data_IF_463641789993
#
_entry.id   IF_463641789993
#
_cell.length_a   1.000
_cell.length_b   1.000
_cell.length_c   1.000
_cell.angle_alpha   90.00
_cell.angle_beta   90.00
_cell.angle_gamma   90.00
#
_symmetry.space_group_name_H-M   'P 1'
#
loop_
_entity.id
_entity.type
_entity.pdbx_description
1 polymer ?
#
# COMPACT_ATOMS: atom_id res chain seq x y z
N UNK A 1 13.76 -20.96 54.01
CA UNK A 1 15.00 -20.34 53.44
C UNK A 1 15.73 -21.77 53.20
N UNK A 2 16.60 -22.21 51.92
CA UNK A 2 17.30 -22.72 51.66
C UNK A 2 18.66 -21.88 50.99
N UNK A 3 19.56 -21.54 51.82
CA UNK A 3 20.75 -20.62 51.01
C UNK A 3 21.69 -21.37 49.91
N UNK A 4 21.02 -22.33 49.66
CA UNK A 4 22.23 -22.85 48.10
C UNK A 4 20.89 -23.34 47.07
N UNK A 5 19.99 -22.61 46.80
CA UNK A 5 19.14 -22.97 46.03
C UNK A 5 19.56 -21.73 44.71
N UNK A 6 20.13 -22.73 43.25
CA UNK A 6 20.18 -21.72 42.38
C UNK A 6 19.03 -21.01 41.82
N UNK A 7 19.24 -19.82 41.25
CA UNK A 7 18.40 -18.54 40.72
C UNK A 7 17.44 -19.47 39.70
N UNK A 8 17.68 -20.21 39.14
CA UNK A 8 16.90 -21.37 38.01
C UNK A 8 15.88 -21.46 38.68
N UNK A 9 16.46 -22.33 39.59
CA UNK A 9 15.36 -23.26 40.43
C UNK A 9 14.06 -22.32 41.07
N UNK A 10 14.83 -21.12 42.12
CA UNK A 10 13.94 -20.38 42.74
C UNK A 10 12.52 -19.83 41.10
N UNK A 11 13.18 -19.67 39.95
CA UNK A 11 12.56 -18.96 39.13
C UNK A 11 11.17 -20.32 38.69
N UNK A 12 11.74 -21.54 38.32
CA UNK A 12 11.63 -22.26 38.38
C UNK A 12 10.00 -22.72 38.96
N UNK A 13 10.05 -22.39 40.64
CA UNK A 13 9.30 -22.28 41.63
C UNK A 13 8.11 -21.25 41.42
N UNK A 14 8.54 -19.99 40.94
CA UNK A 14 7.86 -19.18 40.60
C UNK A 14 6.76 -19.66 39.43
N UNK A 15 7.22 -20.21 38.37
CA UNK A 15 6.29 -20.77 37.53
C UNK A 15 5.72 -21.78 37.66
N UNK A 16 5.55 -22.59 39.13
CA UNK A 16 5.14 -23.73 39.23
C UNK A 16 4.20 -22.56 39.80
N UNK A 17 3.74 -22.03 41.08
CA UNK A 17 3.32 -20.97 41.47
C UNK A 17 2.23 -20.19 40.65
N UNK A 18 3.12 -19.39 40.00
CA UNK A 18 1.84 -18.79 38.41
C UNK A 18 0.65 -19.97 38.03
N UNK A 19 1.32 -20.90 37.62
CA UNK A 19 0.34 -22.06 36.90
C UNK A 19 -0.49 -22.76 37.78
N UNK A 20 -0.30 -23.23 39.48
CA UNK A 20 -1.08 -22.89 40.22
C UNK A 20 -1.96 -21.81 40.25
N UNK A 21 -1.75 -20.87 40.40
CA UNK A 21 -2.43 -19.69 40.75
C UNK A 21 -3.57 -19.63 39.91
N UNK A 22 -3.17 -19.47 38.21
CA UNK A 22 -3.99 -19.92 37.16
C UNK A 22 -4.71 -21.15 36.87
N UNK A 23 -4.54 -21.97 37.38
CA UNK A 23 -5.62 -23.22 37.34
C UNK A 23 -6.32 -22.99 38.51
N UNK A 24 -6.13 -22.65 39.67
CA UNK A 24 -6.95 -22.47 41.36
C UNK A 24 -7.97 -21.43 41.09
N UNK A 25 -7.36 -20.37 40.48
CA UNK A 25 -8.08 -18.99 40.11
C UNK A 25 -7.70 -18.41 38.59
N UNK A 26 -8.56 -18.66 37.77
CA UNK A 26 -8.36 -18.36 36.50
C UNK A 26 -8.59 -16.57 36.10
N UNK A 27 -9.74 -16.20 37.18
CA UNK A 27 -10.26 -14.66 37.10
C UNK A 27 -9.52 -14.17 38.15
N UNK A 28 -8.51 -14.37 38.57
CA UNK A 28 -7.97 -13.46 40.04
C UNK A 28 -6.81 -13.29 39.27
N UNK A 29 -6.72 -11.98 38.80
CA UNK A 29 -4.73 -11.32 38.33
C UNK A 29 -4.28 -11.09 39.13
N UNK A 30 -4.39 -10.74 40.64
CA UNK A 30 -4.10 -10.52 41.62
C UNK A 30 -3.04 -11.67 42.09
N UNK A 31 -2.70 -12.50 42.17
CA UNK A 31 -2.20 -13.29 42.40
C UNK A 31 -1.24 -13.60 41.61
N UNK A 32 -1.76 -13.84 40.41
CA UNK A 32 -0.36 -14.36 39.09
C UNK A 32 0.65 -12.78 39.32
N UNK A 33 -0.15 -11.34 39.93
CA UNK A 33 0.77 -10.44 39.87
C UNK A 33 1.54 -10.35 41.27
N UNK A 34 1.31 -10.40 42.19
CA UNK A 34 2.12 -10.74 43.49
C UNK A 34 2.77 -11.80 42.88
N UNK A 35 3.68 -12.72 42.36
CA UNK A 35 3.82 -13.79 42.06
C UNK A 35 5.29 -12.89 41.22
N UNK A 36 4.77 -12.24 40.21
CA UNK A 36 5.64 -11.46 39.43
C UNK A 36 6.07 -10.44 39.73
N UNK A 37 5.38 -9.72 41.32
CA UNK A 37 6.25 -8.74 42.04
C UNK A 37 7.06 -9.36 43.19
N UNK A 38 6.93 -10.47 43.67
CA UNK A 38 8.30 -11.37 44.75
C UNK A 38 9.36 -11.88 43.84
N UNK A 39 8.94 -11.94 42.12
CA UNK A 39 9.97 -12.64 41.30
C UNK A 39 11.06 -11.44 41.30
N UNK A 40 10.47 -10.05 40.89
CA UNK A 40 11.35 -9.04 40.28
C UNK A 40 11.35 -8.47 41.61
N UNK A 41 11.26 -8.32 43.03
CA UNK A 41 12.06 -7.81 44.38
C UNK A 41 13.24 -8.97 45.09
N UNK A 42 12.95 -10.23 44.27
CA UNK A 42 13.75 -11.12 44.17
C UNK A 42 15.16 -11.31 43.67
N UNK A 43 14.99 -10.40 42.14
CA UNK A 43 16.19 -9.55 41.30
C UNK A 43 16.62 -8.93 42.02
N UNK A 44 16.17 -7.65 42.10
CA UNK A 44 16.64 -6.21 43.16
C UNK A 44 17.24 -6.30 44.01
N UNK A 45 16.79 -7.56 44.75
CA UNK A 45 17.61 -7.73 46.41
C UNK A 45 19.09 -8.44 45.56
N UNK A 46 19.19 -9.31 44.43
CA UNK A 46 20.01 -9.18 43.97
C UNK A 46 21.18 -8.62 42.88
N UNK A 47 20.88 -7.35 42.60
CA UNK A 47 21.07 -6.42 42.16
C UNK A 47 21.66 -7.45 40.70
N UNK A 48 20.37 -7.90 40.02
CA UNK A 48 20.52 -8.02 38.30
C UNK A 48 19.83 -7.43 37.79
N UNK A 49 20.75 -6.39 36.79
CA UNK A 49 20.45 -5.84 35.81
C UNK A 49 19.74 -6.10 34.48
N UNK A 50 20.31 -7.08 34.08
CA UNK A 50 20.30 -7.79 32.72
C UNK A 50 20.60 -9.03 32.85
N UNK A 51 19.63 -10.24 32.30
CA UNK A 51 19.12 -11.47 31.81
C UNK A 51 19.61 -11.80 30.51
N UNK A 52 20.20 -12.31 30.16
CA UNK A 52 20.59 -13.12 28.77
C UNK A 52 19.81 -14.33 28.55
N UNK A 53 19.32 -14.43 27.61
CA UNK A 53 17.56 -15.13 26.95
C UNK A 53 18.61 -16.52 26.80
N UNK A 54 19.58 -16.80 26.53
CA UNK A 54 20.11 -18.08 26.30
C UNK A 54 21.21 -19.18 27.75
N UNK A 55 20.57 -18.04 28.81
CA UNK A 55 20.76 -18.50 29.76
C UNK A 55 19.92 -19.24 30.81
N UNK A 56 20.36 -20.34 31.48
CA UNK A 56 18.89 -21.23 32.39
C UNK A 56 18.00 -20.20 33.14
N UNK A 57 18.36 -18.85 34.11
CA UNK A 57 17.66 -18.42 34.13
C UNK A 57 16.84 -17.49 33.16
N UNK A 58 17.13 -17.26 31.94
CA UNK A 58 16.99 -16.11 30.95
C UNK A 58 15.56 -17.04 30.25
N UNK A 59 15.79 -18.21 30.08
CA UNK A 59 14.94 -19.25 29.59
C UNK A 59 13.79 -19.66 30.69
N UNK A 60 13.71 -19.92 32.56
CA UNK A 60 12.81 -19.67 33.18
C UNK A 60 12.18 -18.78 32.96
N UNK A 61 12.55 -17.36 33.08
CA UNK A 61 12.31 -15.97 33.31
C UNK A 61 10.88 -16.05 32.01
N UNK A 62 11.48 -16.33 30.74
CA UNK A 62 10.90 -16.26 29.75
C UNK A 62 9.59 -17.19 29.53
N UNK A 63 10.02 -18.43 30.20
CA UNK A 63 8.53 -19.54 30.46
C UNK A 63 7.99 -18.68 31.73
N UNK A 64 7.80 -18.52 33.03
CA UNK A 64 7.03 -17.52 33.17
C UNK A 64 6.53 -16.42 32.57
N UNK A 65 6.81 -15.90 32.12
CA UNK A 65 6.39 -14.80 31.20
C UNK A 65 5.20 -15.05 30.31
N UNK A 66 5.57 -15.86 29.59
CA UNK A 66 4.62 -16.82 28.35
C UNK A 66 3.23 -17.45 29.35
N UNK A 67 3.52 -17.99 30.73
CA UNK A 67 1.98 -18.51 31.30
C UNK A 67 0.86 -17.46 31.41
N UNK A 68 1.07 -16.32 31.54
CA UNK A 68 0.25 -15.11 31.58
C UNK A 68 -0.82 -15.37 30.16
N UNK A 69 0.26 -15.09 29.38
CA UNK A 69 -0.34 -14.97 27.54
C UNK A 69 -1.05 -16.07 27.13
N UNK A 70 -0.62 -17.01 27.14
CA UNK A 70 -0.78 -18.35 27.44
C UNK A 70 -2.72 -18.82 28.01
N UNK A 71 -2.42 -18.44 29.01
CA UNK A 71 -3.76 -19.22 30.26
C UNK A 71 -4.74 -17.64 29.99
N UNK A 72 -4.74 -16.57 29.67
CA UNK A 72 -5.59 -15.63 29.54
C UNK A 72 -6.17 -15.07 28.09
N UNK A 73 -4.98 -15.57 27.22
CA UNK A 73 -5.52 -15.54 25.71
C UNK A 73 -5.54 -13.85 25.35
N UNK A 74 -5.50 -12.93 26.64
CA UNK A 74 -6.19 -11.43 26.14
C UNK A 74 -5.10 -10.38 26.63
N UNK A 75 -4.07 -10.35 25.01
CA UNK A 75 -2.86 -8.95 25.78
C UNK A 75 -3.51 -8.08 26.42
N UNK A 76 -4.71 -7.75 26.44
CA UNK A 76 -4.87 -6.34 27.78
C UNK A 76 -4.69 -6.76 29.01
N UNK A 77 -5.50 -8.37 29.42
CA UNK A 77 -4.95 -8.87 30.68
C UNK A 77 -3.83 -8.67 31.16
N UNK A 78 -2.99 -9.35 30.18
CA UNK A 78 -1.43 -9.06 30.42
C UNK A 78 -0.81 -7.94 30.81
N UNK A 79 -1.52 -6.59 29.90
CA UNK A 79 -1.11 -5.61 30.47
C UNK A 79 -1.49 -5.00 31.72
N UNK A 80 -2.62 -5.16 32.42
CA UNK A 80 -2.89 -4.89 33.47
C UNK A 80 -2.11 -5.62 34.83
N UNK A 81 -0.95 -6.71 34.62
CA UNK A 81 0.15 -6.98 35.15
C UNK A 81 0.98 -5.82 35.18
N UNK A 82 0.98 -5.08 37.05
CA UNK A 82 2.06 -3.83 37.04
C UNK A 82 3.17 -4.40 36.73
N UNK A 83 3.63 -5.93 37.44
CA UNK A 83 5.04 -6.29 37.41
C UNK A 83 5.67 -6.83 35.60
N UNK A 84 4.60 -7.02 35.36
CA UNK A 84 5.14 -8.01 34.13
C UNK A 84 5.92 -7.06 32.99
N UNK A 85 6.08 -5.64 32.47
CA UNK A 85 6.64 -4.98 31.53
C UNK A 85 8.15 -4.68 32.14
N UNK A 86 8.04 -4.28 33.76
CA UNK A 86 9.46 -4.15 34.47
C UNK A 86 10.07 -5.52 34.65
N UNK A 87 9.59 -6.85 34.58
CA UNK A 87 10.02 -8.32 34.10
C UNK A 87 10.54 -8.50 32.99
N UNK A 88 9.95 -8.00 32.43
CA UNK A 88 10.51 -8.42 30.71
C UNK A 88 11.68 -7.27 30.21
N UNK A 89 11.77 -5.86 30.81
CA UNK A 89 12.49 -4.87 30.68
C UNK A 89 14.48 -5.62 30.92
N UNK A 90 13.70 -7.03 32.41
CA UNK A 90 15.59 -7.74 32.49
C UNK A 90 15.93 -8.38 31.12
N UNK A 91 15.34 -9.07 30.73
CA UNK A 91 15.73 -9.25 29.82
C UNK A 91 16.26 -8.75 28.40
N UNK A 92 17.56 -9.35 28.35
CA UNK A 92 18.60 -8.86 26.55
C UNK A 92 17.23 -8.81 25.74
N UNK A 93 18.14 -8.22 24.55
CA UNK A 93 17.35 -7.63 23.05
C UNK A 93 16.32 -8.63 22.91
N UNK A 94 17.48 -10.26 22.70
CA UNK A 94 16.85 -11.14 21.88
C UNK A 94 15.53 -11.73 22.97
N UNK A 95 15.71 -12.01 24.66
CA UNK A 95 14.89 -12.34 24.85
C UNK A 95 13.67 -11.31 24.61
N UNK A 96 13.81 -9.95 24.80
CA UNK A 96 12.87 -9.46 24.69
C UNK A 96 12.14 -9.40 23.29
N UNK A 97 12.85 -9.47 21.82
CA UNK A 97 12.43 -10.00 20.54
C UNK A 97 11.86 -11.24 20.53
N UNK A 98 12.12 -12.44 21.27
CA UNK A 98 11.95 -13.48 21.06
C UNK A 98 9.75 -13.76 22.00
N UNK A 99 10.02 -13.16 23.01
CA UNK A 99 8.71 -12.31 23.77
C UNK A 99 7.81 -11.86 23.00
N UNK A 100 7.78 -10.58 22.78
CA UNK A 100 7.28 -9.92 21.60
C UNK A 100 6.61 -10.16 20.93
N UNK A 101 7.41 -11.04 19.68
CA UNK A 101 7.09 -11.56 18.57
C UNK A 101 6.04 -13.10 19.41
N UNK A 102 6.23 -13.54 20.49
CA UNK A 102 4.89 -13.95 20.95
C UNK A 102 3.96 -14.04 21.49
N UNK A 103 3.72 -12.93 22.00
CA UNK A 103 2.64 -11.97 22.41
C UNK A 103 1.94 -11.06 21.39
N UNK A 104 2.40 -10.36 20.17
CA UNK A 104 1.51 -9.90 19.02
C UNK A 104 1.39 -11.38 18.53
N UNK A 105 2.25 -12.72 18.35
CA UNK A 105 1.57 -14.18 17.76
C UNK A 105 -0.19 -14.31 18.32
N UNK A 106 0.25 -14.07 19.93
CA UNK A 106 -0.91 -14.64 20.53
C UNK A 106 -2.47 -13.66 20.45
N UNK A 107 -1.84 -12.58 20.75
CA UNK A 107 -2.74 -11.50 20.13
C UNK A 107 -3.50 -11.26 19.15
N UNK A 108 -2.78 -11.63 18.11
CA UNK A 108 -3.35 -12.07 16.07
C UNK A 108 -4.47 -13.49 16.41
N UNK A 109 -3.87 -14.56 17.08
CA UNK A 109 -4.46 -15.74 17.40
C UNK A 109 -5.94 -15.64 17.89
N UNK A 110 -5.47 -14.82 18.93
CA UNK A 110 -7.49 -14.49 19.76
C UNK A 110 -8.07 -13.41 19.50
N UNK A 111 -7.84 -12.52 18.14
CA UNK A 111 -8.42 -11.72 17.85
C UNK A 111 -8.36 -10.54 19.00
N UNK A 112 -7.48 -9.90 19.64
CA UNK A 112 -7.08 -9.24 20.66
C UNK A 112 -7.32 -7.47 20.64
N UNK A 113 -8.79 -7.16 20.29
CA UNK A 113 -8.86 -5.79 20.12
C UNK A 113 -8.59 -4.79 20.51
N UNK A 114 -7.69 -3.30 20.40
CA UNK A 114 -7.29 -2.31 21.36
C UNK A 114 -7.81 -1.23 20.77
N UNK A 115 -9.00 -1.16 21.97
CA UNK A 115 -9.84 -0.15 21.68
C UNK A 115 -9.22 1.71 21.78
N UNK A 116 -8.63 1.66 22.85
CA UNK A 116 -8.38 2.74 23.40
C UNK A 116 -6.90 3.40 23.18
N UNK A 117 -6.21 4.44 23.28
CA UNK A 117 -5.01 5.14 22.61
C UNK A 117 -3.85 4.87 24.11
N UNK A 118 -4.68 4.77 25.59
CA UNK A 118 -3.86 4.06 26.41
C UNK A 118 -3.12 3.14 26.41
N UNK A 119 -4.41 2.01 25.70
CA UNK A 119 -4.22 0.48 25.47
C UNK A 119 -3.11 0.40 24.15
N UNK A 120 -3.09 1.16 23.72
CA UNK A 120 -2.59 1.07 21.94
C UNK A 120 -0.82 1.47 22.95
N UNK A 121 -0.61 2.75 23.23
CA UNK A 121 0.54 2.90 23.56
C UNK A 121 1.38 2.38 24.71
N UNK A 122 0.04 1.60 25.76
CA UNK A 122 1.40 0.77 26.59
C UNK A 122 1.74 -0.87 25.56
N UNK A 123 0.80 -1.30 24.67
CA UNK A 123 0.66 -2.59 24.04
C UNK A 123 1.90 -2.01 23.50
N UNK A 124 2.13 -1.05 22.31
CA UNK A 124 3.31 -0.96 21.62
C UNK A 124 4.73 -0.49 22.43
N UNK A 125 4.86 0.04 23.53
CA UNK A 125 5.79 0.17 24.70
C UNK A 125 5.99 -1.25 25.07
N UNK A 126 5.56 -2.37 25.85
CA UNK A 126 5.87 -3.37 25.84
C UNK A 126 6.07 -4.25 24.77
N UNK A 127 5.86 -3.71 23.50
CA UNK A 127 6.93 -4.66 22.09
C UNK A 127 7.58 -3.91 21.21
N UNK A 128 8.26 -2.81 21.89
CA UNK A 128 9.18 -1.43 21.78
C UNK A 128 10.13 -2.44 21.17
N UNK A 129 10.86 -3.41 20.99
CA UNK A 129 11.96 -4.41 21.17
C UNK A 129 11.73 -4.59 19.26
N UNK A 130 10.42 -5.11 19.04
CA UNK A 130 9.86 -5.24 17.28
C UNK A 130 10.07 -3.34 16.40
N UNK A 131 9.62 -2.40 17.10
CA UNK A 131 9.26 -1.46 16.80
C UNK A 131 10.26 -0.56 16.06
N UNK A 132 11.21 -0.69 17.58
CA UNK A 132 12.23 0.36 17.17
C UNK A 132 13.84 -0.21 17.74
N UNK A 133 14.67 -0.06 17.19
CA UNK A 133 16.33 -0.20 17.80
C UNK A 133 16.45 0.48 18.94
N UNK A 134 16.87 -0.91 19.30
CA UNK A 134 17.19 -1.04 21.35
C UNK A 134 19.00 -0.48 21.07
N UNK A 135 19.00 0.23 22.14
CA UNK A 135 20.38 0.64 22.53
C UNK A 135 21.36 -0.49 22.91
N UNK A 136 20.90 -2.00 23.44
CA UNK A 136 21.46 -3.29 23.95
C UNK A 136 21.27 -4.37 22.11
N UNK A 137 20.84 -3.48 21.20
CA UNK A 137 20.89 -4.40 19.87
C UNK A 137 21.99 -4.75 19.15
N UNK A 138 22.45 -6.28 19.24
CA UNK A 138 23.41 -6.58 18.22
C UNK A 138 23.33 -5.70 16.86
N UNK A 139 25.14 -5.26 16.61
CA UNK A 139 24.98 -4.71 15.21
C UNK A 139 25.06 -5.53 14.18
N UNK A 140 24.76 -6.57 14.08
CA UNK A 140 23.90 -7.49 13.20
C UNK A 140 23.07 -6.97 12.51
N UNK A 141 23.47 -6.94 11.35
CA UNK A 141 22.12 -6.78 10.54
C UNK A 141 20.94 -8.23 10.36
N UNK A 142 19.82 -7.78 10.72
CA UNK A 142 18.97 -8.94 10.52
C UNK A 142 18.56 -9.55 9.46
N UNK A 143 18.17 -10.96 9.29
CA UNK A 143 17.94 -10.90 7.50
C UNK A 143 16.87 -10.39 7.46
N UNK A 144 16.86 -10.02 6.64
CA UNK A 144 16.11 -9.54 5.72
C UNK A 144 14.46 -9.98 5.24
N UNK A 145 14.46 -11.53 5.45
CA UNK A 145 13.60 -12.55 5.31
C UNK A 145 12.86 -12.74 7.13
N UNK A 146 13.52 -12.81 7.95
CA UNK A 146 13.08 -13.09 9.46
C UNK A 146 12.56 -11.30 9.76
N UNK A 147 13.05 -10.12 9.16
CA UNK A 147 12.38 -9.15 9.18
C UNK A 147 10.84 -8.58 8.78
N UNK A 148 10.75 -8.97 7.73
CA UNK A 148 9.97 -9.23 7.08
C UNK A 148 8.60 -9.81 7.53
N UNK A 149 8.89 -10.87 8.01
CA UNK A 149 8.24 -11.67 8.64
C UNK A 149 7.66 -10.91 10.20
N UNK A 150 8.40 -11.01 10.88
CA UNK A 150 8.00 -9.93 11.84
C UNK A 150 7.41 -8.93 11.62
N UNK A 151 8.37 -8.17 10.98
CA UNK A 151 7.11 -6.99 10.88
C UNK A 151 5.80 -7.08 9.94
N UNK A 152 5.53 -8.20 9.03
CA UNK A 152 4.28 -8.77 9.17
C UNK A 152 3.37 -8.80 10.01
N UNK A 153 3.76 -9.77 10.58
CA UNK A 153 2.98 -9.84 12.09
C UNK A 153 2.82 -8.85 12.71
N UNK A 154 3.80 -7.69 12.75
CA UNK A 154 3.25 -6.38 13.49
C UNK A 154 2.17 -5.79 12.65
N UNK A 155 2.54 -6.30 10.92
CA UNK A 155 1.54 -5.09 10.42
C UNK A 155 -0.54 -5.84 10.68
N UNK A 156 -0.25 -7.25 10.99
CA UNK A 156 -1.21 -7.89 11.01
C UNK A 156 -2.19 -7.50 12.60
N UNK A 157 -1.40 -7.18 13.10
CA UNK A 157 -1.79 -6.91 14.86
C UNK A 157 -2.08 -5.23 15.00
N UNK A 158 -1.84 -4.45 14.40
CA UNK A 158 -2.17 -3.19 13.23
C UNK A 158 -3.90 -3.18 13.21
N UNK A 159 -4.30 -4.41 12.80
CA UNK A 159 -5.48 -4.26 12.16
C UNK A 159 -6.41 -4.19 13.32
N UNK A 160 -5.95 -4.80 14.81
CA UNK A 160 -7.24 -5.02 15.70
C UNK A 160 -7.06 -4.14 16.48
N UNK A 161 -6.08 -2.70 16.43
CA UNK A 161 -6.83 -1.50 16.94
C UNK A 161 -7.64 -0.72 16.32
N UNK A 162 -9.14 -1.04 16.95
CA UNK A 162 -10.07 -0.88 16.35
C UNK A 162 -10.96 0.07 17.47
N UNK A 163 -11.40 1.05 17.67
CA UNK A 163 -12.15 1.52 18.32
C UNK A 163 -13.64 1.82 17.84
N UNK A 164 -14.94 2.22 19.13
CA UNK A 164 -16.43 2.04 18.64
C UNK A 164 -16.59 3.25 17.68
N UNK A 165 -15.61 4.13 18.68
CA UNK A 165 -16.12 5.83 18.19
C UNK A 165 -15.07 6.18 16.82
N UNK A 166 -15.18 6.81 16.44
CA UNK A 166 -14.44 7.43 15.04
C UNK A 166 -13.29 8.78 15.35
N UNK A 167 -13.45 9.40 16.66
CA UNK A 167 -12.43 10.36 17.12
C UNK A 167 -11.63 9.57 17.90
N UNK A 168 -11.87 8.50 18.84
CA UNK A 168 -11.04 7.02 19.61
C UNK A 168 -10.05 6.82 18.31
N UNK A 169 -10.52 6.31 17.27
CA UNK A 169 -10.01 5.42 16.26
C UNK A 169 -8.97 6.86 15.69
N UNK A 170 -9.35 8.28 15.30
CA UNK A 170 -8.27 8.93 15.22
C UNK A 170 -6.87 9.18 16.15
N UNK A 171 -7.35 9.07 16.90
CA UNK A 171 -6.13 9.20 18.48
C UNK A 171 -5.32 8.00 18.57
N UNK A 172 -5.85 6.50 18.22
CA UNK A 172 -5.25 5.28 18.34
C UNK A 172 -4.09 5.74 17.29
N UNK A 173 -4.66 5.81 15.69
CA UNK A 173 -4.19 6.05 14.74
C UNK A 173 -2.41 6.89 15.11
N UNK A 174 -2.65 7.90 15.59
CA UNK A 174 -2.21 9.08 15.71
C UNK A 174 -0.89 8.66 17.11
N UNK A 175 -1.45 7.62 17.64
CA UNK A 175 -0.39 7.24 18.73
C UNK A 175 0.19 6.04 18.14
N UNK A 176 -0.41 5.32 17.33
CA UNK A 176 0.39 4.01 16.41
C UNK A 176 1.68 4.84 15.45
N UNK A 177 1.03 6.31 15.09
CA UNK A 177 2.19 6.52 13.97
C UNK A 177 3.22 7.28 15.23
N UNK A 178 2.83 7.54 16.19
CA UNK A 178 3.98 8.04 16.71
C UNK A 178 5.16 7.12 17.31
N UNK A 179 4.26 5.80 17.66
CA UNK A 179 5.28 4.44 18.15
C UNK A 179 6.53 4.18 17.01
N UNK A 180 5.55 3.27 15.74
CA UNK A 180 6.43 3.72 14.66
C UNK A 180 6.86 4.22 13.18
N UNK A 181 6.83 5.63 13.79
CA UNK A 181 8.29 6.46 13.11
C UNK A 181 9.26 6.36 13.68
N UNK A 182 9.44 5.49 15.21
CA UNK A 182 10.28 5.46 15.65
C UNK A 182 11.59 4.26 15.23
N UNK A 183 10.79 3.23 14.36
CA UNK A 183 11.44 2.42 13.61
C UNK A 183 12.33 2.41 12.85
N UNK A 184 13.08 3.29 12.35
CA UNK A 184 13.83 3.30 11.31
C UNK A 184 13.46 3.04 10.38
N UNK A 185 14.57 3.18 9.05
CA UNK A 185 13.56 3.57 7.38
C UNK A 185 13.22 1.44 6.99
N UNK A 186 13.89 0.73 7.16
CA UNK A 186 13.70 -0.93 7.33
C UNK A 186 12.01 -1.05 7.41
N UNK A 187 11.83 -0.85 9.14
CA UNK A 187 10.45 -1.04 9.72
C UNK A 187 9.51 -0.35 9.22
N UNK A 188 9.81 1.03 8.53
CA UNK A 188 8.21 1.73 8.50
C UNK A 188 7.71 1.74 7.12
N UNK A 189 8.41 0.74 6.03
CA UNK A 189 8.17 0.06 4.83
C UNK A 189 6.65 -1.00 5.02
N UNK A 190 7.01 -1.66 6.10
CA UNK A 190 5.74 -2.08 6.53
C UNK A 190 4.60 -2.16 7.21
N UNK A 191 4.81 -0.99 8.37
CA UNK A 191 3.71 -0.87 9.05
C UNK A 191 3.11 0.62 9.17
N UNK A 192 3.72 1.44 8.14
CA UNK A 192 3.46 2.63 7.91
C UNK A 192 1.73 2.56 7.09
N UNK A 193 2.34 1.85 5.84
CA UNK A 193 1.22 1.31 4.63
C UNK A 193 -0.18 0.66 5.63
N UNK A 194 -0.12 0.13 6.40
CA UNK A 194 -1.18 -0.47 6.98
C UNK A 194 -2.40 0.89 7.66
N UNK A 195 -1.55 1.64 8.40
CA UNK A 195 -2.07 2.47 8.95
C UNK A 195 -2.64 3.60 7.99
N UNK A 196 -1.62 3.95 6.83
CA UNK A 196 -2.21 4.85 5.78
C UNK A 196 -3.90 4.38 5.68
N UNK A 197 -3.88 2.68 5.35
CA UNK A 197 -4.99 2.23 4.83
C UNK A 197 -6.32 2.73 6.06
N UNK A 198 -6.11 2.27 7.24
CA UNK A 198 -6.71 2.64 8.40
C UNK A 198 -7.23 3.76 8.22
N UNK A 199 -5.93 4.94 8.44
CA UNK A 199 -6.99 6.20 8.15
C UNK A 199 -7.55 6.38 6.99
N UNK A 200 -7.35 5.99 5.62
CA UNK A 200 -8.23 6.03 4.45
C UNK A 200 -9.63 5.26 4.51
N UNK A 201 -9.90 4.10 5.66
CA UNK A 201 -10.92 3.62 6.09
C UNK A 201 -11.57 4.59 7.29
N UNK A 202 -11.35 5.21 7.98
CA UNK A 202 -11.55 6.64 8.78
C UNK A 202 -12.07 7.33 8.47
N UNK A 203 -11.65 7.98 7.02
CA UNK A 203 -11.56 8.68 6.48
C UNK A 203 -13.77 8.51 5.86
N UNK A 204 -13.60 7.17 5.02
CA UNK A 204 -14.82 6.97 4.69
C UNK A 204 -15.84 6.49 5.56
N UNK A 205 -15.20 6.20 7.09
CA UNK A 205 -16.04 6.50 7.81
C UNK A 205 -17.28 7.68 8.41
N UNK A 206 -15.88 8.53 7.80
CA UNK A 206 -16.51 9.79 8.48
C UNK A 206 -17.60 10.57 7.44
N UNK A 207 -17.05 9.85 6.22
CA UNK A 207 -17.76 10.52 5.04
C UNK A 207 -19.32 9.87 5.48
N UNK A 208 -19.77 8.92 5.88
CA UNK A 208 -20.91 7.78 5.76
C UNK A 208 -21.57 8.61 7.26
N UNK A 209 -21.03 8.98 8.32
CA UNK A 209 -21.52 9.67 9.68
C UNK A 209 -21.69 11.18 9.21
N UNK A 210 -21.73 11.57 7.99
CA UNK A 210 -22.07 13.00 7.97
C UNK A 210 -22.86 13.80 8.07
N UNK A 211 -23.81 13.04 8.65
CA UNK A 211 -24.99 13.48 8.82
C UNK A 211 -25.57 13.82 9.80
N UNK A 212 -24.37 13.10 11.15
CA UNK A 212 -24.18 13.04 13.01
C UNK A 212 -22.97 14.01 13.06
N UNK A 213 -22.12 14.13 12.60
CA UNK A 213 -21.52 15.42 12.97
C UNK A 213 -20.99 16.30 11.58
N UNK A 214 -21.07 17.42 12.00
CA UNK A 214 -21.30 19.10 11.32
C UNK A 214 -19.70 19.23 11.02
N UNK A 215 -18.69 18.67 11.85
CA UNK A 215 -17.49 18.71 11.59
C UNK A 215 -16.50 17.50 11.14
N UNK A 216 -17.30 17.02 10.71
CA UNK A 216 -16.68 15.63 9.59
C UNK A 216 -16.27 15.92 8.54
N UNK A 217 -16.02 16.96 7.58
CA UNK A 217 -15.30 17.42 6.79
C UNK A 217 -14.16 18.59 7.36
N UNK A 218 -13.80 19.07 8.49
CA UNK A 218 -12.52 19.10 9.18
C UNK A 218 -11.62 18.15 9.59
N UNK A 219 -12.65 16.90 10.44
CA UNK A 219 -12.14 15.77 10.55
C UNK A 219 -11.27 15.05 9.52
N UNK A 220 -11.65 14.65 8.80
CA UNK A 220 -11.49 14.25 7.22
C UNK A 220 -10.30 14.70 6.38
N UNK A 221 -9.96 16.10 6.53
CA UNK A 221 -9.10 17.34 5.96
C UNK A 221 -7.48 16.60 6.69
N UNK A 222 -7.84 17.17 7.73
CA UNK A 222 -6.99 16.21 9.11
C UNK A 222 -6.45 14.67 9.18
N UNK A 223 -6.99 14.19 8.59
CA UNK A 223 -7.04 12.34 8.31
C UNK A 223 -6.25 12.50 7.44
N UNK A 224 -6.31 13.22 5.91
CA UNK A 224 -5.70 13.20 4.83
C UNK A 224 -4.10 14.24 4.92
N UNK A 225 -4.22 15.14 5.66
CA UNK A 225 -2.96 15.76 6.33
C UNK A 225 -2.32 14.54 7.01
N UNK A 226 -2.78 13.74 7.85
CA UNK A 226 -1.96 12.49 8.79
C UNK A 226 -1.44 11.55 7.62
N UNK A 227 -2.23 11.18 6.55
CA UNK A 227 -1.54 10.00 5.65
C UNK A 227 -0.61 11.02 5.20
N UNK A 228 -0.74 11.88 4.52
CA UNK A 228 0.44 12.86 3.49
C UNK A 228 1.33 12.82 4.11
N UNK A 229 1.40 13.07 5.53
CA UNK A 229 2.70 13.23 6.39
C UNK A 229 3.20 12.26 6.83
N UNK A 230 2.66 10.64 6.71
CA UNK A 230 2.83 10.00 7.21
C UNK A 230 3.55 8.83 5.69
N UNK A 231 2.95 9.10 4.40
CA UNK A 231 3.80 8.59 2.92
C UNK A 231 4.75 9.47 3.39
N UNK A 232 5.10 10.75 3.58
CA UNK A 232 6.71 11.63 3.36
C UNK A 232 7.21 11.30 4.56
N UNK A 233 7.24 10.03 5.34
CA UNK A 233 7.92 9.77 6.09
C UNK A 233 8.42 8.80 5.20
N UNK A 234 7.60 8.06 4.71
CA UNK A 234 7.68 6.57 3.75
C UNK A 234 9.08 7.39 2.42
N UNK A 235 9.15 8.36 2.38
CA UNK A 235 9.74 8.89 0.66
C UNK A 235 11.19 9.26 1.49
N UNK A 236 11.22 10.33 3.06
CA UNK A 236 12.10 10.78 3.35
C UNK A 236 12.73 9.00 4.22
N UNK A 237 12.68 7.88 4.00
CA UNK A 237 13.26 6.66 4.03
C UNK A 237 13.72 5.89 2.72
N UNK A 238 13.71 6.72 1.78
CA UNK A 238 14.54 6.85 0.41
C UNK A 238 13.28 5.13 -0.51
N UNK A 239 12.18 5.72 -0.09
CA UNK A 239 10.97 4.35 -0.58
C UNK A 239 10.63 5.45 -1.86
N UNK A 240 10.32 5.05 -2.62
CA UNK A 240 9.65 5.87 -4.43
C UNK A 240 8.16 5.32 -4.56
N UNK A 241 8.27 3.89 -4.86
CA UNK A 241 7.31 3.22 -5.56
C UNK A 241 6.18 2.59 -4.69
N UNK A 242 6.26 2.48 -3.49
CA UNK A 242 5.26 1.81 -2.53
C UNK A 242 4.49 3.82 -1.63
N UNK A 243 5.08 4.49 -1.51
CA UNK A 243 4.64 6.16 -1.60
C UNK A 243 3.57 6.77 -3.18
N UNK A 244 4.80 6.46 -3.83
CA UNK A 244 3.94 6.76 -4.95
C UNK A 244 2.34 6.77 -5.48
N UNK A 245 2.51 5.24 -5.52
CA UNK A 245 1.25 3.81 -5.23
C UNK A 245 -0.18 4.47 -3.58
N UNK A 246 0.76 5.10 -2.36
CA UNK A 246 -0.23 5.40 -1.50
C UNK A 246 -0.73 6.88 -2.02
N UNK A 247 -0.14 7.62 -2.25
CA UNK A 247 -0.27 8.85 -2.67
C UNK A 247 -1.67 9.09 -3.87
N UNK A 248 -1.59 7.83 -4.69
CA UNK A 248 -2.54 7.67 -5.94
C UNK A 248 -3.82 7.26 -5.29
N UNK A 249 -3.27 6.17 -4.48
CA UNK A 249 -4.68 5.87 -3.81
C UNK A 249 -5.61 6.77 -2.61
N UNK A 250 -4.94 7.52 -1.95
CA UNK A 250 -4.97 8.90 -1.37
C UNK A 250 -6.46 9.92 -2.37
N UNK A 251 -5.08 10.03 -3.52
CA UNK A 251 -6.06 10.75 -4.70
C UNK A 251 -7.33 10.45 -4.82
N UNK A 252 -7.30 8.95 -5.35
CA UNK A 252 -8.77 8.09 -5.14
C UNK A 252 -9.93 8.20 -4.42
N UNK A 253 -9.32 7.74 -2.79
CA UNK A 253 -9.62 8.27 -1.70
C UNK A 253 -10.45 9.55 -1.58
N UNK A 254 -10.03 10.67 -2.06
CA UNK A 254 -10.66 12.15 -2.01
C UNK A 254 -11.47 12.46 -2.39
N UNK A 255 -11.21 12.14 -4.16
CA UNK A 255 -11.97 11.58 -5.22
C UNK A 255 -13.40 11.38 -4.85
N UNK A 256 -13.34 10.28 -3.93
CA UNK A 256 -14.87 9.80 -3.61
C UNK A 256 -15.34 10.23 -1.96
N UNK A 257 -14.45 11.31 -1.58
CA UNK A 257 -15.11 11.90 -0.12
C UNK A 257 -15.05 13.29 -0.44
N UNK A 258 -16.30 14.02 -1.17
CA UNK A 258 -16.51 15.12 -1.03
C UNK A 258 -16.70 16.24 0.07
N UNK A 259 -15.17 16.32 0.88
CA UNK A 259 -15.39 17.29 1.45
C UNK A 259 -14.50 18.85 1.06
N UNK A 260 -14.67 20.22 2.23
CA UNK A 260 -14.22 21.06 1.95
C UNK A 260 -12.53 20.84 1.12
N UNK A 261 -12.54 21.68 -0.21
CA UNK A 261 -11.02 21.98 -0.44
C UNK A 261 -10.84 20.23 -1.11
N UNK A 262 -11.27 19.27 -0.91
CA UNK A 262 -10.80 17.86 -1.69
C UNK A 262 -10.19 17.95 -2.74
N UNK A 263 -10.19 19.17 -3.44
CA UNK A 263 -10.04 19.23 -4.85
C UNK A 263 -8.33 19.68 -4.84
N UNK A 264 -8.06 20.97 -3.99
CA UNK A 264 -6.95 21.08 -4.05
C UNK A 264 -5.98 19.89 -3.00
N UNK A 265 -6.87 18.86 -1.68
CA UNK A 265 -5.99 18.06 -1.44
C UNK A 265 -5.89 16.94 -2.37
N UNK A 266 -6.58 16.15 -3.16
CA UNK A 266 -6.14 15.61 -4.58
C UNK A 266 -5.25 16.14 -5.41
N UNK A 267 -5.32 17.45 -5.74
CA UNK A 267 -3.99 17.72 -6.73
C UNK A 267 -2.65 17.87 -5.98
N UNK A 268 -2.43 18.13 -4.28
CA UNK A 268 -1.27 17.98 -4.23
C UNK A 268 -0.98 16.47 -4.06
N UNK A 269 -1.85 15.49 -3.83
CA UNK A 269 -1.32 14.00 -3.44
C UNK A 269 -0.85 13.95 -5.06
N UNK A 270 -2.00 13.92 -6.42
CA UNK A 270 -1.43 13.46 -7.69
C UNK A 270 0.12 14.78 -7.96
N UNK A 271 -0.18 15.60 -7.63
CA UNK A 271 1.58 16.48 -7.61
C UNK A 271 3.13 15.71 -6.88
N UNK A 272 2.71 14.99 -5.69
CA UNK A 272 3.53 14.48 -5.28
C UNK A 272 3.92 13.03 -5.73
N UNK A 273 2.98 12.13 -5.72
CA UNK A 273 3.05 11.10 -6.85
C UNK A 273 4.05 11.51 -8.06
N UNK A 274 3.39 12.65 -8.65
CA UNK A 274 4.39 12.98 -10.64
C UNK A 274 5.62 13.45 -9.71
N UNK A 275 6.17 14.03 -8.49
CA UNK A 275 7.71 14.62 -8.22
C UNK A 275 8.25 13.23 -7.86
N UNK A 276 7.87 12.42 -7.18
CA UNK A 276 8.50 11.34 -6.83
C UNK A 276 8.70 10.15 -8.02
N UNK A 277 7.98 10.16 -9.46
CA UNK A 277 8.07 9.86 -10.72
C UNK A 277 9.12 10.25 -11.31
N UNK A 278 9.77 11.33 -11.11
CA UNK A 278 10.35 12.32 -11.84
C UNK A 278 11.41 12.21 -11.11
N UNK A 279 11.95 12.18 -10.00
CA UNK A 279 12.81 12.43 -8.90
C UNK A 279 14.11 11.04 -8.92
N UNK A 280 12.62 10.02 -8.37
CA UNK A 280 12.95 8.49 -7.84
C UNK A 280 13.22 7.89 -8.53
N UNK A 281 12.25 7.46 -9.64
CA UNK A 281 11.83 6.30 -10.78
C UNK A 281 13.36 6.71 -11.69
N UNK A 282 14.32 5.44 -11.85
CA UNK A 282 15.09 5.11 -12.84
C UNK A 282 14.83 4.02 -13.03
N UNK A 283 14.21 3.14 -13.09
CA UNK A 283 14.26 2.02 -14.24
C UNK A 283 13.02 2.18 -15.03
N UNK A 284 13.40 1.57 -16.03
CA UNK A 284 12.54 1.97 -17.33
C UNK A 284 11.40 1.09 -17.00
N UNK A 285 11.27 0.05 -16.44
CA UNK A 285 9.76 -0.72 -16.46
C UNK A 285 8.90 -0.33 -15.15
N UNK A 286 10.15 -0.04 -14.18
CA UNK A 286 9.15 0.64 -13.05
C UNK A 286 8.61 2.06 -13.21
N UNK A 287 9.07 2.75 -14.75
CA UNK A 287 8.82 4.01 -15.07
C UNK A 287 7.83 3.65 -16.05
N UNK A 288 7.61 3.41 -16.56
CA UNK A 288 6.29 2.56 -17.67
C UNK A 288 4.92 2.22 -16.52
N UNK A 289 5.71 1.11 -15.44
CA UNK A 289 4.17 1.01 -15.02
C UNK A 289 3.85 1.80 -13.75
N UNK A 290 4.45 2.91 -13.17
CA UNK A 290 4.30 4.61 -12.37
C UNK A 290 3.29 4.89 -13.01
N UNK A 291 3.95 5.41 -14.54
CA UNK A 291 3.26 6.15 -15.54
C UNK A 291 1.57 5.74 -16.06
N UNK A 292 1.76 4.31 -16.21
CA UNK A 292 0.10 3.92 -16.68
C UNK A 292 -1.05 3.94 -14.81
N UNK A 293 -0.20 3.82 -14.28
CA UNK A 293 -0.61 3.59 -12.82
C UNK A 293 -1.63 5.63 -12.44
N UNK A 294 -0.50 6.14 -12.71
CA UNK A 294 -0.93 7.91 -12.48
C UNK A 294 -1.75 8.34 -13.37
N UNK A 295 -1.65 7.99 -14.94
CA UNK A 295 -2.86 8.06 -16.14
C UNK A 295 -3.95 6.94 -15.76
N UNK A 296 -4.27 5.78 -15.00
CA UNK A 296 -5.46 4.75 -14.48
C UNK A 296 -5.88 5.76 -13.52
N UNK A 297 -5.16 5.86 -12.56
CA UNK A 297 -5.53 6.98 -11.61
C UNK A 297 -6.58 8.14 -12.22
N UNK A 298 -5.41 9.10 -12.59
CA UNK A 298 -6.03 10.13 -13.08
C UNK A 298 -7.48 10.15 -13.92
N UNK A 299 -7.49 8.91 -14.56
CA UNK A 299 -8.93 8.74 -15.44
C UNK A 299 -10.03 8.40 -14.82
N UNK A 300 -9.90 7.56 -13.56
CA UNK A 300 -10.84 7.45 -12.57
C UNK A 300 -10.66 8.58 -11.53
N UNK A 301 -10.50 9.50 -11.48
CA UNK A 301 -10.56 10.68 -10.85
C UNK A 301 -11.94 11.59 -11.52
N UNK A 302 -12.69 12.38 -10.70
CA UNK A 302 -13.56 12.86 -11.55
C UNK A 302 -13.48 14.50 -10.72
N UNK A 303 -12.72 15.15 -9.40
CA UNK A 303 -13.19 15.73 -8.90
C UNK A 303 -12.32 17.42 -8.73
N UNK A 304 -11.65 17.21 -10.45
CA UNK A 304 -10.68 18.67 -10.89
C UNK A 304 -11.72 19.32 -11.55
N UNK A 305 -11.48 20.22 -11.58
CA UNK A 305 -11.71 21.25 -12.42
C UNK A 305 -11.27 21.88 -13.35
N UNK A 306 -11.47 22.21 -14.38
CA UNK A 306 -11.02 22.40 -16.10
C UNK A 306 -9.05 23.10 -15.86
N UNK A 307 -9.17 23.90 -14.97
CA UNK A 307 -7.84 24.73 -14.59
C UNK A 307 -6.83 23.36 -13.98
N UNK A 308 -7.39 22.64 -13.65
CA UNK A 308 -6.33 21.74 -12.60
C UNK A 308 -6.29 20.11 -13.32
N UNK A 309 -7.15 19.79 -14.01
CA UNK A 309 -7.70 18.83 -15.03
C UNK A 309 -6.58 18.98 -15.85
N UNK A 310 -6.56 20.14 -17.19
CA UNK A 310 -5.92 20.35 -18.12
C UNK A 310 -4.36 20.25 -17.89
N UNK A 311 -3.45 21.00 -16.73
CA UNK A 311 -2.07 20.80 -16.51
C UNK A 311 -1.79 19.38 -16.14
N UNK A 312 -2.61 18.44 -15.31
CA UNK A 312 -2.59 17.14 -14.93
C UNK A 312 -2.08 16.13 -16.57
N UNK A 313 -3.30 16.39 -17.20
CA UNK A 313 -3.21 15.85 -18.78
C UNK A 313 -2.15 16.02 -19.66
N UNK A 314 -1.28 17.31 -19.51
CA UNK A 314 -0.78 17.61 -20.16
C UNK A 314 1.15 16.95 -20.03
N UNK A 315 0.59 16.97 -18.35
CA UNK A 315 1.68 16.87 -17.95
C UNK A 315 1.88 15.07 -17.95
N UNK A 316 1.10 14.55 -17.71
CA UNK A 316 0.63 13.16 -18.26
C UNK A 316 1.62 12.55 -19.49
N UNK A 317 0.97 13.49 -20.53
CA UNK A 317 1.37 13.06 -21.97
C UNK A 317 3.14 13.88 -22.56
N UNK A 318 3.33 14.48 -21.49
CA UNK A 318 5.05 15.41 -21.67
C UNK A 318 5.62 14.03 -21.30
N UNK A 319 5.51 13.61 -20.07
CA UNK A 319 5.83 12.49 -19.28
C UNK A 319 5.88 11.31 -19.53
N UNK A 320 4.67 11.05 -20.37
CA UNK A 320 4.79 9.46 -21.37
C UNK A 320 5.94 9.89 -22.62
N UNK A 321 5.80 10.94 -23.20
CA UNK A 321 7.05 11.26 -24.28
C UNK A 321 7.98 11.15 -23.84
N UNK A 322 8.74 10.99 -22.42
CA UNK A 322 10.09 11.41 -21.97
C UNK A 322 10.31 9.93 -21.66
N UNK A 323 9.80 9.25 -21.74
CA UNK A 323 10.30 7.64 -21.39
C UNK A 323 11.41 6.96 -22.20
N UNK A 324 12.32 6.88 -21.32
CA UNK A 324 13.60 6.42 -22.27
C UNK A 324 13.62 5.68 -23.44
N UNK A 325 12.62 4.16 -23.47
CA UNK A 325 12.02 3.01 -24.65
C UNK A 325 11.61 3.68 -25.42
N UNK A 326 11.70 3.29 -26.88
CA UNK A 326 11.04 3.97 -28.21
C UNK A 326 9.23 3.20 -28.01
N UNK A 327 8.89 1.52 -27.54
CA UNK A 327 7.83 1.07 -27.46
C UNK A 327 7.24 1.32 -26.13
N UNK A 328 8.11 2.04 -24.97
CA UNK A 328 7.28 2.60 -24.02
C UNK A 328 7.08 3.33 -24.18
N UNK A 329 7.55 4.34 -24.77
CA UNK A 329 7.16 6.03 -24.98
C UNK A 329 5.89 5.96 -26.05
N UNK A 330 5.48 4.83 -26.85
CA UNK A 330 4.77 4.81 -27.75
C UNK A 330 3.34 4.09 -26.98
N UNK A 331 3.36 3.27 -26.35
CA UNK A 331 2.54 2.85 -25.48
C UNK A 331 2.00 3.79 -24.22
N UNK A 332 3.33 4.13 -23.67
CA UNK A 332 2.31 5.42 -22.89
C UNK A 332 1.81 7.01 -23.39
N UNK A 333 2.38 6.80 -24.49
CA UNK A 333 1.06 8.29 -25.13
C UNK A 333 0.21 7.78 -26.45
N UNK A 334 -0.10 6.37 -26.11
CA UNK A 334 -1.34 5.84 -26.70
C UNK A 334 -2.17 5.85 -25.42
N UNK A 335 -1.73 5.81 -24.65
CA UNK A 335 -2.74 5.24 -23.10
C UNK A 335 -2.86 6.83 -22.91
N UNK A 336 -1.88 7.99 -22.68
CA UNK A 336 -2.44 9.39 -22.61
C UNK A 336 -4.05 9.65 -23.42
N UNK A 337 -3.51 8.78 -25.04
CA UNK A 337 -4.86 9.09 -25.71
C UNK A 337 -6.47 9.26 -24.61
N UNK A 338 -6.93 8.42 -24.07
CA UNK A 338 -7.56 7.75 -23.57
C UNK A 338 -8.28 9.54 -21.98
N UNK A 339 -7.28 9.12 -21.87
CA UNK A 339 -7.68 10.56 -20.97
C UNK A 339 -8.16 12.02 -21.41
N UNK A 340 -8.00 12.23 -22.66
CA UNK A 340 -8.61 13.33 -23.37
C UNK A 340 -10.31 12.69 -24.19
N UNK A 341 -10.21 11.37 -24.26
CA UNK A 341 -11.40 10.89 -24.32
C UNK A 341 -12.60 10.78 -22.96
N UNK A 342 -11.83 9.76 -22.36
CA UNK A 342 -12.86 9.17 -21.14
C UNK A 342 -12.78 9.56 -19.91
N UNK A 343 -12.00 10.77 -19.94
CA UNK A 343 -11.57 11.34 -18.08
C UNK A 343 -12.91 11.90 -17.82
N UNK A 344 -13.12 12.33 -16.75
CA UNK A 344 -14.12 12.99 -16.48
C UNK A 344 -13.96 14.14 -16.01
N UNK A 345 -14.51 15.10 -15.69
CA UNK A 345 -14.45 16.69 -15.01
C UNK A 345 -15.48 16.83 -14.15
N UNK A 346 -15.33 17.66 -13.11
CA UNK A 346 -16.36 18.85 -12.55
C UNK A 346 -16.87 19.42 -13.88
N UNK A 347 -16.06 20.21 -14.41
CA UNK A 347 -16.69 20.80 -15.87
C UNK A 347 -17.63 20.33 -16.62
N UNK A 348 -17.37 18.91 -16.63
CA UNK A 348 -17.91 18.49 -17.96
C UNK A 348 -19.46 18.25 -17.21
N UNK A 349 -19.95 18.21 -15.59
CA UNK A 349 -21.01 17.84 -14.97
C UNK A 349 -20.64 15.79 -14.53
N UNK A 350 -18.78 15.54 -14.75
CA UNK A 350 -18.76 14.40 -15.24
C UNK A 350 -18.89 13.49 -16.10
N UNK A 351 -19.19 13.74 -17.34
CA UNK A 351 -19.32 13.21 -18.47
C UNK A 351 -17.88 13.13 -18.92
N UNK A 352 -17.60 12.28 -19.99
CA UNK A 352 -16.47 11.97 -20.76
C UNK A 352 -16.20 13.72 -21.40
N UNK A 353 -14.76 14.14 -21.86
CA UNK A 353 -14.46 15.28 -22.25
C UNK A 353 -14.08 14.99 -23.99
N UNK A 354 -14.06 14.27 -24.75
CA UNK A 354 -14.64 13.36 -25.96
C UNK A 354 -13.87 14.44 -26.69
N UNK A 355 -12.52 15.08 -26.94
CA UNK A 355 -11.37 15.63 -27.31
C UNK A 355 -10.97 14.97 -28.37
N UNK A 356 -11.52 15.39 -29.37
CA UNK A 356 -11.36 13.96 -31.18
C UNK A 356 -10.21 14.77 -31.40
N UNK A 357 -9.90 15.54 -31.58
CA UNK A 357 -8.65 16.32 -32.11
C UNK A 357 -7.22 16.23 -30.97
N UNK A 358 -7.52 16.22 -29.74
CA UNK A 358 -6.42 15.86 -29.07
C UNK A 358 -5.96 14.16 -29.08
N UNK A 359 -7.10 13.49 -29.16
CA UNK A 359 -6.95 11.80 -29.21
C UNK A 359 -6.10 11.69 -30.58
N UNK A 360 -6.47 12.17 -31.54
CA UNK A 360 -6.07 12.18 -32.99
C UNK A 360 -4.06 12.54 -32.86
N UNK A 361 -4.15 13.50 -32.40
CA UNK A 361 -2.85 14.07 -31.98
C UNK A 361 -2.07 12.93 -31.34
N UNK A 362 -2.23 12.78 -30.39
CA UNK A 362 -1.23 11.49 -29.35
C UNK A 362 -1.84 10.08 -29.75
N UNK A 363 -2.14 9.93 -31.12
CA UNK A 363 -2.80 8.43 -31.90
C UNK A 363 -1.55 8.96 -33.21
N UNK A 364 -1.45 10.15 -33.29
CA UNK A 364 -0.71 10.27 -34.78
C UNK A 364 0.96 10.02 -33.99
N UNK A 365 1.36 10.89 -33.39
CA UNK A 365 2.26 11.07 -32.00
C UNK A 365 2.74 9.64 -31.58
N UNK A 366 1.68 8.71 -31.79
CA UNK A 366 2.11 7.11 -30.98
C UNK A 366 2.75 6.80 -32.27
N UNK A 367 2.46 6.72 -33.49
CA UNK A 367 2.40 6.37 -34.85
C UNK A 367 3.91 6.84 -35.18
N UNK A 368 4.16 8.03 -34.73
CA UNK A 368 5.44 8.93 -35.53
C UNK A 368 6.30 7.84 -34.54
N UNK A 369 6.43 7.91 -33.38
CA UNK A 369 7.52 6.87 -32.26
C UNK A 369 7.68 5.61 -32.47
N UNK A 370 6.56 4.90 -33.12
CA UNK A 370 6.59 3.53 -33.38
C UNK A 370 7.08 3.54 -34.74
N UNK A 371 7.02 4.49 -35.44
CA UNK A 371 8.13 4.58 -37.03
C UNK A 371 9.72 4.57 -36.61
N UNK A 372 10.04 4.89 -35.21
CA UNK A 372 11.10 4.70 -34.63
C UNK A 372 12.05 3.98 -34.14
N UNK A 373 10.64 2.97 -33.89
CA UNK A 373 11.79 1.58 -33.33
C UNK A 373 12.73 0.83 -34.56
N UNK A 374 13.57 0.61 -33.94
CA UNK A 374 14.23 -0.21 -34.60
C UNK A 374 14.36 -1.67 -34.86
N UNK A 375 13.93 -2.11 -33.85
CA UNK A 375 13.47 -3.67 -34.16
C UNK A 375 12.18 -3.96 -34.30
N UNK A 376 12.14 -4.49 -36.15
CA UNK A 376 11.02 -4.92 -36.29
C UNK A 376 9.97 -5.58 -36.20
N UNK A 377 10.16 -6.57 -35.57
CA UNK A 377 9.24 -7.16 -34.71
C UNK A 377 8.28 -6.72 -33.45
N UNK A 378 9.47 -5.70 -32.61
CA UNK A 378 8.38 -4.88 -31.56
C UNK A 378 7.63 -4.16 -32.45
N UNK A 379 8.47 -3.22 -33.88
CA UNK A 379 7.46 -2.29 -34.67
C UNK A 379 6.19 -2.21 -34.82
N UNK A 380 5.82 -3.86 -35.49
CA UNK A 380 4.62 -4.29 -36.13
C UNK A 380 3.67 -4.65 -34.65
N UNK A 381 4.31 -5.26 -33.94
CA UNK A 381 3.64 -5.68 -32.34
C UNK A 381 3.12 -4.05 -32.32
N UNK A 382 3.63 -3.17 -32.06
CA UNK A 382 3.35 -1.74 -31.80
C UNK A 382 2.24 -1.10 -32.76
N UNK A 383 2.62 -1.91 -33.48
CA UNK A 383 1.54 -0.80 -34.71
C UNK A 383 0.29 -1.79 -35.16
N UNK A 384 -0.09 -3.18 -34.63
CA UNK A 384 -1.42 -3.92 -33.90
C UNK A 384 -1.94 -3.56 -32.73
N UNK A 385 -1.07 -2.88 -31.42
CA UNK A 385 -1.40 -2.64 -30.90
C UNK A 385 -2.36 -1.42 -30.89
N UNK A 386 -1.68 -0.53 -32.02
CA UNK A 386 -1.97 0.74 -32.34
C UNK A 386 -3.24 1.04 -32.78
N UNK A 387 -3.62 -0.36 -34.07
CA UNK A 387 -4.47 -0.42 -34.78
C UNK A 387 -5.64 -0.64 -34.03
N UNK A 388 -5.02 -1.72 -32.92
CA UNK A 388 -6.48 -1.55 -31.77
C UNK A 388 -6.94 -0.34 -30.90
N UNK A 389 -6.18 0.59 -31.05
CA UNK A 389 -6.70 1.46 -29.98
C UNK A 389 -7.46 2.50 -31.25
N UNK A 390 -7.03 2.99 -32.32
CA UNK A 390 -7.91 3.28 -33.44
C UNK A 390 -9.14 2.73 -33.73
N UNK A 391 -9.11 1.05 -33.38
CA UNK A 391 -10.71 0.89 -33.46
C UNK A 391 -11.13 1.12 -32.34
N UNK A 392 -10.97 1.08 -31.25
CA UNK A 392 -11.27 1.44 -29.80
C UNK A 392 -12.22 3.27 -30.21
N UNK A 393 -11.17 3.95 -30.44
CA UNK A 393 -12.21 5.27 -30.71
C UNK A 393 -12.91 5.39 -31.82
N UNK A 394 -12.55 4.55 -33.00
CA UNK A 394 -13.67 4.24 -33.73
C UNK A 394 -15.20 4.17 -33.39
N UNK A 395 -14.47 3.35 -32.41
CA UNK A 395 -16.25 2.38 -31.69
C UNK A 395 -16.84 2.99 -31.40
N UNK A 396 -16.27 3.87 -30.32
CA UNK A 396 -16.50 4.74 -29.48
C UNK A 396 -17.23 6.01 -30.09
N UNK A 397 -16.83 6.49 -31.11
CA UNK A 397 -17.92 7.31 -31.63
C UNK A 397 -16.76 8.63 -32.25
N UNK A 398 -15.52 8.77 -32.19
CA UNK A 398 -14.92 9.67 -32.72
C UNK A 398 -15.08 9.81 -33.95
N UNK A 399 -14.98 11.05 -34.69
CA UNK A 399 -15.40 11.75 -35.75
C UNK A 399 -13.96 11.90 -36.39
N UNK A 400 -12.97 12.02 -36.16
CA UNK A 400 -11.46 12.43 -36.15
C UNK A 400 -11.03 11.71 -36.67
N UNK A 401 -11.58 9.95 -36.01
CA UNK A 401 -10.92 8.27 -36.67
C UNK A 401 -11.35 7.74 -37.67
N UNK A 402 -10.81 7.87 -39.08
CA UNK A 402 -11.36 7.56 -40.15
C UNK A 402 -11.14 6.11 -40.41
N UNK A 403 -12.03 5.68 -41.56
CA UNK A 403 -11.98 4.64 -41.92
C UNK A 403 -10.38 4.47 -43.10
N UNK A 404 -10.12 5.58 -43.22
CA UNK A 404 -8.86 5.79 -44.42
C UNK A 404 -7.43 5.13 -43.91
N UNK A 405 -7.79 5.90 -42.43
CA UNK A 405 -7.09 5.60 -41.54
C UNK A 405 -6.81 4.27 -40.87
N UNK A 406 -7.66 3.18 -40.68
CA UNK A 406 -7.30 1.94 -40.19
C UNK A 406 -7.68 1.60 -41.41
N UNK A 407 -7.68 1.56 -42.47
CA UNK A 407 -7.00 0.95 -43.71
C UNK A 407 -5.81 0.78 -43.76
N UNK A 408 -5.12 2.27 -43.68
CA UNK A 408 -3.70 2.64 -44.25
C UNK A 408 -2.85 1.37 -43.05
N UNK A 409 -3.19 1.84 -41.89
CA UNK A 409 -2.89 1.21 -41.10
C UNK A 409 -2.82 -0.40 -41.06
N UNK A 410 -4.18 -1.29 -41.55
CA UNK A 410 -3.69 -2.42 -41.67
C UNK A 410 -3.35 -3.02 -42.56
N UNK A 411 -3.09 -1.83 -44.19
CA UNK A 411 -2.03 -2.64 -45.07
C UNK A 411 -0.92 -2.19 -44.94
N UNK A 412 -0.23 -1.72 -44.13
CA UNK A 412 1.21 -1.38 -43.38
C UNK A 412 1.40 -2.11 -42.87
N UNK A 413 0.58 -2.41 -41.75
CA UNK A 413 0.74 -4.08 -40.72
C UNK A 413 1.01 -5.50 -41.58
N UNK A 414 0.15 -5.66 -42.77
CA UNK A 414 0.14 -6.69 -43.42
C UNK A 414 1.79 -6.75 -44.05
N UNK A 415 2.15 -5.66 -44.96
CA UNK A 415 3.03 -5.23 -45.82
C UNK A 415 4.51 -5.86 -45.03
N UNK A 416 4.59 -4.96 -43.89
CA UNK A 416 5.81 -5.08 -42.79
C UNK A 416 5.62 -6.71 -42.22
N UNK A 417 4.67 -7.01 -41.38
CA UNK A 417 4.79 -8.73 -41.29
C UNK A 417 4.83 -9.84 -42.40
N UNK A 418 4.73 -9.65 -43.75
CA UNK A 418 5.28 -10.39 -45.07
C UNK A 418 6.82 -10.57 -45.30
N UNK A 419 7.03 -8.99 -44.65
CA UNK A 419 8.74 -9.45 -44.78
C UNK A 419 9.41 -9.63 -43.39
N UNK A 420 9.13 -10.07 -42.89
CA UNK A 420 9.39 -10.60 -41.55
C UNK A 420 9.93 -12.16 -41.71
N UNK A 421 10.98 -12.83 -41.15
CA UNK A 421 10.94 -13.85 -40.77
C UNK A 421 10.65 -14.76 -39.83
N UNK A 422 9.81 -16.00 -40.17
CA UNK A 422 8.85 -16.59 -39.73
C UNK A 422 9.99 -17.09 -38.15
N UNK A 423 9.13 -16.45 -36.57
CA UNK A 423 9.49 -16.77 -35.61
C UNK A 423 8.32 -17.38 -34.53
N UNK A 424 8.05 -17.77 -33.56
CA UNK A 424 7.86 -17.98 -32.59
C UNK A 424 6.88 -16.41 -32.07
N UNK A 425 8.01 -15.26 -31.89
CA UNK A 425 7.14 -14.28 -31.78
C UNK A 425 6.61 -13.56 -32.79
N UNK A 426 6.47 -13.78 -34.18
CA UNK A 426 5.97 -13.30 -35.44
C UNK A 426 4.80 -13.98 -35.71
N UNK A 427 4.65 -15.38 -34.97
CA UNK A 427 3.54 -16.22 -35.36
C UNK A 427 2.59 -15.43 -34.14
N UNK A 428 2.75 -15.26 -32.97
CA UNK A 428 1.85 -14.33 -31.61
C UNK A 428 1.40 -13.72 -32.74
N UNK A 429 2.08 -12.77 -33.25
CA UNK A 429 1.77 -11.10 -33.65
C UNK A 429 0.66 -11.21 -34.91
N UNK A 430 1.27 -12.62 -35.87
CA UNK A 430 0.25 -12.77 -36.72
C UNK A 430 -1.31 -13.20 -36.21
N UNK A 431 -1.40 -14.05 -35.27
CA UNK A 431 -2.25 -14.58 -34.65
C UNK A 431 -3.18 -13.65 -33.97
N UNK A 432 -2.63 -12.34 -33.35
CA UNK A 432 -3.00 -11.39 -32.97
C UNK A 432 -3.80 -10.29 -34.05
N UNK A 433 -3.37 -10.04 -35.55
CA UNK A 433 -3.57 -9.52 -36.09
C UNK A 433 -4.86 -9.82 -36.69
N UNK A 434 -4.96 -11.77 -36.40
CA UNK A 434 -5.59 -12.29 -37.72
C UNK A 434 -6.80 -12.02 -36.71
N UNK A 435 -7.16 -11.96 -35.48
CA UNK A 435 -8.46 -11.70 -34.18
C UNK A 435 -8.49 -10.35 -34.65
N UNK A 436 -7.68 -9.22 -34.54
CA UNK A 436 -8.19 -8.10 -34.86
C UNK A 436 -9.14 -7.83 -36.00
N UNK A 437 -8.83 -8.64 -37.52
CA UNK A 437 -9.69 -8.62 -38.42
C UNK A 437 -10.50 -9.44 -38.26
N UNK A 438 -10.87 -10.48 -37.53
CA UNK A 438 -11.64 -11.42 -37.69
C UNK A 438 -12.66 -10.07 -37.02
N UNK A 439 -12.41 -9.72 -35.43
CA UNK A 439 -12.93 -8.47 -34.73
C UNK A 439 -13.85 -7.81 -35.95
N UNK A 440 -12.78 -7.01 -36.87
CA UNK A 440 -13.78 -5.59 -37.62
C UNK A 440 -14.42 -6.59 -38.52
N UNK A 441 -14.15 -7.82 -39.27
CA UNK A 441 -15.36 -8.58 -40.05
C UNK A 441 -16.74 -8.56 -39.14
N UNK A 442 -16.81 -9.03 -37.72
CA UNK A 442 -18.02 -9.70 -37.89
C UNK A 442 -18.82 -8.11 -36.97
N UNK A 443 -17.95 -7.17 -36.98
CA UNK A 443 -18.53 -5.57 -36.27
C UNK A 443 -18.89 -5.05 -38.10
N UNK A 444 -18.48 -5.40 -39.25
CA UNK A 444 -19.05 -4.84 -40.57
C UNK A 444 -20.16 -5.82 -41.07
N UNK A 445 -20.27 -7.36 -40.47
CA UNK A 445 -21.67 -7.93 -40.48
C UNK A 445 -23.02 -7.72 -39.40
N UNK A 446 -22.23 -6.97 -38.17
CA UNK A 446 -23.63 -7.02 -37.53
C UNK A 446 -22.92 -5.66 -36.83
N UNK A 447 -23.12 -4.50 -37.49
CA UNK A 447 -22.94 -2.94 -37.02
C UNK A 447 -24.18 -2.64 -35.71
N UNK A 448 -23.52 -2.29 -34.76
CA UNK A 448 -24.04 -1.85 -33.33
C UNK A 448 -25.11 -0.97 -33.63
N UNK A 449 -26.27 -0.83 -33.46
CA UNK A 449 -27.76 -0.19 -33.43
C UNK A 449 -27.26 1.42 -32.77
N UNK A 450 -26.07 2.06 -32.46
CA UNK A 450 -26.14 3.10 -32.08
C UNK A 450 -24.28 3.25 -32.60
N UNK A 451 -23.35 2.98 -33.64
CA UNK A 451 -22.25 3.12 -33.40
C UNK A 451 -21.83 3.11 -35.25
N UNK A 452 -20.84 3.47 -35.59
CA UNK A 452 -20.07 4.55 -36.48
C UNK A 452 -20.68 3.36 -37.70
N UNK A 453 -20.24 3.84 -38.60
CA UNK A 453 -20.73 3.41 -40.53
C UNK A 453 -19.48 2.42 -41.07
N UNK A 454 -19.09 1.56 -40.77
CA UNK A 454 -18.08 0.63 -41.21
C UNK A 454 -17.74 0.65 -42.94
N UNK A 455 -18.77 1.79 -43.95
CA UNK A 455 -18.90 1.75 -45.10
C UNK A 455 -17.46 2.05 -45.02
N UNK A 456 -16.83 1.13 -46.59
CA UNK A 456 -15.00 1.56 -46.88
C UNK A 456 -13.77 0.63 -46.14
N UNK A 457 -14.61 0.04 -45.41
CA UNK A 457 -13.43 -0.57 -44.52
C UNK A 457 -12.90 -2.03 -45.62
N UNK A 458 -11.09 -1.99 -45.78
CA UNK A 458 -10.85 -3.08 -46.43
C UNK A 458 -10.28 -4.45 -45.39
N UNK A 459 -10.79 -5.76 -45.23
CA UNK A 459 -10.04 -5.89 -44.44
C UNK A 459 -9.66 -7.67 -44.63
#
# INVERSE_FOLDING_TARGET
>A
SRPDMPMEDTVSLQVSLVNLAQKCYPDEIEYVDKVLQNTLEVFQKLNIDKIHSGAALGKELSRLLRLPADNYNNLLTVLQLQYYTPLLSLLDYSGRKILSTYLVTNAVENETYVPTQEQVDAVLSMVASLICDQPDQPLVEPDPEDLAEEQGLLARFLHFFKSSSSDQQYLILTTARKHLGAGGNKRVLYTLPPLVFQAYQLAFKYHTEREEDDKWSKKVHKIFQFCHQTITALVKAEYAELPLRLFLQGALAIDNIEFENHETVAYEFMSQAFSLYEDEISDSKAQLAAMTLIMGTFQQTTCFSEENHEPLRTQCALAASKLLKKPDQARGVTTCSHLFWSARSQHTNKEELRDEKRVLECLKKAVRIANQCMDPSTQIQLFVELLNHYIYFYEKGNSQVTVTMLNQLTSKVKEDLANLETTEETDQISRHLTNTLTHLRLRLQEPPSDGPSYEGLQV
#
